data_IF_628376384733
#
_entry.id   IF_628376384733
#
_cell.length_a   1.000
_cell.length_b   1.000
_cell.length_c   1.000
_cell.angle_alpha   90.00
_cell.angle_beta   90.00
_cell.angle_gamma   90.00
#
_symmetry.space_group_name_H-M   'P 1'
#
loop_
_entity.id
_entity.type
_entity.pdbx_description
1 polymer ?
#
# COMPACT_ATOMS: atom_id res chain seq x y z
N UNK A 1 -40.55 -25.12 14.07
CA UNK A 1 -40.80 -23.86 13.33
C UNK A 1 -40.06 -23.67 12.38
N UNK A 2 -41.50 -23.39 11.34
CA UNK A 2 -41.09 -23.47 9.83
C UNK A 2 -40.58 -21.77 9.27
N UNK A 3 -39.66 -21.27 9.57
CA UNK A 3 -39.50 -20.11 8.70
C UNK A 3 -40.31 -20.08 7.65
N UNK A 4 -40.81 -18.67 7.43
CA UNK A 4 -41.65 -18.06 5.78
C UNK A 4 -40.64 -17.67 4.79
N UNK A 5 -40.83 -18.10 3.98
CA UNK A 5 -40.13 -17.43 2.42
C UNK A 5 -40.43 -15.34 2.95
N UNK A 6 -41.39 -14.77 3.48
CA UNK A 6 -41.24 -13.73 3.69
C UNK A 6 -40.17 -13.23 4.99
N UNK A 7 -40.05 -14.03 5.99
CA UNK A 7 -39.10 -13.70 7.20
C UNK A 7 -37.74 -13.93 6.56
N UNK A 8 -37.58 -14.62 5.72
CA UNK A 8 -36.04 -15.08 4.72
C UNK A 8 -35.84 -13.46 4.31
N UNK A 9 -36.99 -12.88 3.23
CA UNK A 9 -36.44 -12.29 2.37
C UNK A 9 -36.51 -11.03 3.26
N UNK A 10 -36.93 -10.54 3.93
CA UNK A 10 -36.70 -9.50 4.84
C UNK A 10 -35.51 -9.10 5.89
N UNK A 11 -35.03 -10.77 6.14
CA UNK A 11 -33.68 -10.59 6.81
C UNK A 11 -32.95 -10.78 5.62
N UNK A 12 -32.80 -11.09 4.69
CA UNK A 12 -31.90 -10.28 3.33
C UNK A 12 -31.93 -9.29 3.04
N UNK A 13 -32.97 -8.38 3.17
CA UNK A 13 -33.16 -7.17 2.71
C UNK A 13 -32.49 -6.29 4.05
N UNK A 14 -32.50 -6.49 5.25
CA UNK A 14 -31.99 -5.92 6.41
C UNK A 14 -30.24 -6.20 6.51
N UNK A 15 -29.98 -7.14 5.76
CA UNK A 15 -28.21 -7.69 5.79
C UNK A 15 -27.77 -6.83 4.30
N UNK A 16 -28.61 -6.90 3.66
CA UNK A 16 -27.91 -5.71 2.33
C UNK A 16 -27.63 -4.52 2.66
N UNK A 17 -28.93 -3.93 2.96
CA UNK A 17 -28.63 -2.23 3.83
C UNK A 17 -27.55 -2.42 4.88
N UNK A 18 -27.44 -3.37 6.20
CA UNK A 18 -26.61 -3.12 7.05
C UNK A 18 -24.98 -3.18 5.89
N UNK A 19 -24.90 -4.25 5.15
CA UNK A 19 -23.82 -4.25 4.53
C UNK A 19 -23.61 -2.68 3.28
N UNK A 20 -24.42 -2.38 2.72
CA UNK A 20 -24.41 -0.95 2.52
C UNK A 20 -23.78 -0.24 2.85
N UNK A 21 -24.43 -0.09 4.83
CA UNK A 21 -24.55 0.91 5.73
C UNK A 21 -22.91 0.93 6.11
N UNK A 22 -22.11 -0.46 6.12
CA UNK A 22 -20.61 -0.38 6.91
C UNK A 22 -19.78 0.18 5.65
N UNK A 23 -20.28 -0.75 4.46
CA UNK A 23 -19.44 -0.28 3.02
C UNK A 23 -19.23 1.55 3.50
N UNK A 24 -20.41 2.12 3.58
CA UNK A 24 -20.01 3.91 3.60
C UNK A 24 -19.21 4.23 4.66
N UNK A 25 -19.21 3.53 5.75
CA UNK A 25 -18.81 3.88 7.13
C UNK A 25 -17.16 3.44 6.55
N UNK A 26 -16.80 2.52 5.90
CA UNK A 26 -15.62 2.25 5.30
C UNK A 26 -14.69 3.26 4.89
N UNK A 27 -15.48 3.40 3.70
CA UNK A 27 -15.21 4.41 2.98
C UNK A 27 -14.67 5.98 3.80
N UNK A 28 -15.47 6.18 4.36
CA UNK A 28 -15.33 7.84 5.62
C UNK A 28 -14.15 7.06 6.53
N UNK A 29 -13.79 6.14 6.97
CA UNK A 29 -12.67 6.16 7.55
C UNK A 29 -11.36 6.06 6.94
N UNK A 30 -11.44 5.74 5.56
CA UNK A 30 -10.36 5.31 4.60
C UNK A 30 -10.24 6.68 3.85
N UNK A 31 -11.14 7.79 3.83
CA UNK A 31 -11.02 9.28 4.25
C UNK A 31 -10.21 10.27 4.62
N UNK A 32 -10.38 9.61 6.08
CA UNK A 32 -9.68 10.07 7.00
C UNK A 32 -8.09 10.08 7.48
N UNK A 33 -8.25 8.65 7.53
CA UNK A 33 -6.90 8.11 7.36
C UNK A 33 -5.74 8.86 6.14
N UNK A 34 -6.50 9.19 5.21
CA UNK A 34 -5.44 9.35 4.19
C UNK A 34 -5.54 11.23 4.50
N UNK A 35 -6.48 11.77 4.96
CA UNK A 35 -6.19 13.41 5.78
C UNK A 35 -5.44 13.33 6.70
N UNK A 36 -5.22 12.02 7.47
CA UNK A 36 -4.17 11.84 8.71
C UNK A 36 -3.06 11.74 8.15
N UNK A 37 -2.42 11.18 6.76
CA UNK A 37 -1.48 10.69 6.50
C UNK A 37 -0.88 12.29 6.18
N UNK A 38 -1.93 13.23 5.30
CA UNK A 38 -1.69 14.77 4.50
C UNK A 38 -1.07 15.41 5.74
N UNK A 39 -1.63 15.54 6.36
CA UNK A 39 -1.40 16.78 7.65
C UNK A 39 0.36 16.07 8.46
N UNK A 40 0.54 14.93 8.29
CA UNK A 40 1.51 14.52 8.90
C UNK A 40 3.15 14.81 8.06
N UNK A 41 2.52 14.46 6.73
CA UNK A 41 3.48 14.77 5.71
C UNK A 41 3.69 16.41 5.79
N UNK A 42 2.53 17.29 6.00
CA UNK A 42 2.85 18.37 6.27
C UNK A 42 4.12 19.04 7.83
N UNK A 43 3.28 18.53 8.72
CA UNK A 43 4.28 18.59 9.68
C UNK A 43 5.73 18.64 10.16
N UNK A 44 6.07 17.21 8.90
CA UNK A 44 7.59 16.66 8.92
C UNK A 44 8.10 17.69 8.33
N UNK A 45 7.25 18.65 7.12
CA UNK A 45 8.20 19.53 6.54
C UNK A 45 8.47 20.47 7.33
N UNK A 46 8.07 21.24 8.47
CA UNK A 46 8.26 22.22 9.08
C UNK A 46 9.44 22.29 10.13
N UNK A 47 9.71 21.01 10.69
CA UNK A 47 10.86 20.56 11.17
C UNK A 47 12.32 20.63 11.01
N UNK A 48 12.27 20.86 9.43
CA UNK A 48 13.73 21.17 8.54
C UNK A 48 14.62 22.07 8.28
N UNK A 49 13.68 23.29 8.61
CA UNK A 49 13.92 24.51 8.47
C UNK A 49 15.50 24.72 9.78
N UNK A 50 16.29 23.54 9.75
CA UNK A 50 17.39 24.35 11.06
C UNK A 50 18.50 24.68 9.57
N UNK A 51 18.18 25.79 9.67
CA UNK A 51 19.55 26.51 9.00
C UNK A 51 20.99 26.43 9.34
N UNK A 52 21.42 26.18 8.12
CA UNK A 52 23.30 26.28 8.66
C UNK A 52 23.90 27.36 8.81
N UNK A 53 24.13 27.84 10.05
CA UNK A 53 25.30 28.94 9.65
C UNK A 53 26.51 28.68 9.25
N UNK A 54 26.76 29.07 8.05
CA UNK A 54 28.06 28.16 7.24
C UNK A 54 28.59 29.69 7.62
N UNK A 55 30.05 29.51 8.07
CA UNK A 55 30.65 30.40 8.60
C UNK A 55 32.17 30.19 7.16
N UNK A 56 31.86 30.41 6.23
CA UNK A 56 33.11 30.81 5.06
C UNK A 56 34.35 31.08 5.56
N UNK A 57 35.67 29.98 6.26
CA UNK A 57 36.69 30.30 5.98
C UNK A 57 37.68 29.22 4.59
N UNK A 58 38.90 29.64 4.01
CA UNK A 58 38.78 29.44 2.63
C UNK A 58 40.27 28.72 3.19
N UNK A 59 40.28 27.79 2.23
CA UNK A 59 41.68 27.52 1.65
C UNK A 59 42.24 25.92 1.24
N UNK A 60 42.56 26.03 -0.16
CA UNK A 60 43.54 25.06 -1.16
C UNK A 60 43.82 23.85 -0.95
N UNK A 61 43.14 23.81 -1.79
CA UNK A 61 44.18 22.33 -2.48
C UNK A 61 44.23 20.97 -2.63
N UNK A 62 44.78 19.89 -3.77
CA UNK A 62 45.05 19.02 -4.49
C UNK A 62 44.29 17.99 -3.97
N UNK A 63 44.06 17.35 -5.75
CA UNK A 63 43.90 15.96 -6.30
C UNK A 63 44.35 14.96 -5.75
N UNK A 64 43.58 14.34 -6.09
CA UNK A 64 43.66 12.13 -6.06
C UNK A 64 42.13 11.34 -6.78
N UNK A 65 42.58 11.04 -7.78
CA UNK A 65 42.32 9.90 -8.39
C UNK A 65 40.57 9.14 -8.63
N UNK A 66 40.67 9.14 -9.46
CA UNK A 66 38.92 7.72 -9.72
C UNK A 66 39.41 6.49 -8.13
N UNK A 67 38.37 6.23 -7.82
CA UNK A 67 38.15 4.96 -7.76
C UNK A 67 36.14 4.82 -7.89
N UNK A 68 35.86 4.22 -9.08
CA UNK A 68 34.99 3.46 -9.33
C UNK A 68 34.24 2.94 -7.97
N UNK A 69 33.42 2.80 -7.39
CA UNK A 69 32.56 2.36 -5.96
C UNK A 69 30.92 2.32 -7.22
N UNK A 70 31.10 0.99 -7.23
CA UNK A 70 29.40 0.79 -7.82
C UNK A 70 29.31 0.85 -6.39
N UNK A 71 27.97 1.30 -5.93
CA UNK A 71 27.06 0.93 -5.08
C UNK A 71 26.32 -0.21 -4.91
N UNK A 72 27.16 -1.08 -4.36
CA UNK A 72 25.98 -2.34 -4.09
C UNK A 72 26.09 -2.01 -2.71
N UNK A 73 24.35 -1.37 -2.32
CA UNK A 73 23.38 -1.67 -1.50
C UNK A 73 22.95 -3.06 -1.21
N UNK A 74 23.84 -4.29 -0.79
CA UNK A 74 23.28 -5.09 0.06
C UNK A 74 23.13 -4.17 2.16
N UNK A 75 21.66 -3.49 1.48
CA UNK A 75 21.20 -3.20 3.02
C UNK A 75 19.89 -3.68 2.45
N UNK A 76 19.83 -5.49 3.44
CA UNK A 76 18.65 -6.05 3.46
C UNK A 76 17.47 -4.97 4.42
N UNK A 77 17.38 -3.77 3.53
CA UNK A 77 16.35 -3.22 4.34
C UNK A 77 14.36 -3.90 3.87
N UNK A 78 14.31 -4.41 5.38
CA UNK A 78 12.67 -4.68 5.27
C UNK A 78 12.07 -3.70 4.51
N UNK A 79 11.87 -3.75 3.23
CA UNK A 79 11.67 -2.95 2.49
C UNK A 79 9.62 -3.53 2.28
N UNK A 80 9.17 -2.45 3.26
CA UNK A 80 7.61 -2.37 3.39
C UNK A 80 6.98 -1.66 2.55
N UNK A 81 6.08 -2.35 1.43
CA UNK A 81 5.26 -1.81 1.03
C UNK A 81 3.80 -2.30 0.82
N UNK A 82 3.03 -1.58 -0.42
CA UNK A 82 1.93 -1.98 -0.07
C UNK A 82 1.32 -2.52 -2.08
N UNK A 83 0.65 -3.62 -1.33
CA UNK A 83 0.27 -4.16 -2.66
C UNK A 83 -1.28 -4.18 -3.03
N UNK A 84 -1.85 -4.08 -4.34
CA UNK A 84 -3.39 -4.40 -4.85
C UNK A 84 -3.88 -5.40 -4.80
N UNK A 85 -4.58 -6.51 -4.43
CA UNK A 85 -5.19 -7.90 -4.25
C UNK A 85 -6.40 -7.82 -4.66
N UNK A 86 -6.75 -8.74 -5.52
CA UNK A 86 -8.07 -9.17 -5.34
C UNK A 86 -8.52 -10.71 -4.57
N UNK A 87 -9.55 -10.29 -3.73
CA UNK A 87 -10.12 -11.04 -2.85
C UNK A 87 -10.60 -12.31 -2.73
N UNK A 88 -11.15 -12.66 -4.13
CA UNK A 88 -11.32 -14.16 -4.36
C UNK A 88 -10.96 -15.13 -3.42
N UNK A 89 -10.00 -15.23 -3.28
CA UNK A 89 -9.20 -16.23 -2.65
C UNK A 89 -8.30 -15.75 -1.54
N UNK A 90 -8.70 -15.67 -0.13
CA UNK A 90 -7.79 -14.69 1.10
C UNK A 90 -6.60 -15.41 1.55
N UNK A 91 -6.80 -16.79 0.77
CA UNK A 91 -5.29 -17.14 1.35
C UNK A 91 -3.94 -17.15 0.38
N UNK A 92 -4.61 -16.94 -1.29
CA UNK A 92 -3.47 -16.61 -2.04
C UNK A 92 -4.19 -15.58 -3.27
N UNK A 93 -4.45 -14.22 -2.46
CA UNK A 93 -5.17 -13.58 -3.86
C UNK A 93 -3.81 -13.18 -4.89
N UNK A 94 -4.72 -13.16 -5.85
CA UNK A 94 -3.98 -12.76 -7.45
C UNK A 94 -3.96 -11.25 -7.11
N UNK A 95 -2.54 -10.53 -7.37
CA UNK A 95 -1.46 -9.19 -7.10
C UNK A 95 -1.70 -8.76 -8.52
N UNK A 96 -1.83 -7.28 -8.20
CA UNK A 96 -2.13 -6.45 -9.91
C UNK A 96 -0.51 -5.91 -9.80
N UNK A 97 0.13 -6.35 -11.64
CA UNK A 97 1.09 -5.44 -11.79
C UNK A 97 1.21 -4.40 -12.10
N UNK A 98 0.27 -3.60 -12.33
CA UNK A 98 -0.22 -2.40 -13.09
C UNK A 98 -1.10 -2.08 -14.41
N UNK A 99 -1.00 -3.71 -15.13
CA UNK A 99 -1.66 -4.11 -16.54
C UNK A 99 -2.17 -5.31 -16.16
N UNK A 100 -2.30 -6.55 -15.06
CA UNK A 100 -2.75 -7.75 -15.45
C UNK A 100 -2.72 -8.15 -13.37
N UNK A 101 -3.59 -9.17 -13.62
CA UNK A 101 -3.91 -10.03 -12.58
C UNK A 101 -2.49 -11.17 -12.55
N UNK A 102 -1.63 -11.20 -11.31
CA UNK A 102 -0.89 -12.32 -11.11
C UNK A 102 -0.97 -13.11 -9.87
N UNK A 103 -0.14 -14.08 -9.91
CA UNK A 103 -0.27 -14.99 -8.46
C UNK A 103 0.55 -14.53 -7.92
N UNK A 104 0.46 -14.88 -6.37
CA UNK A 104 1.07 -14.00 -5.35
C UNK A 104 2.51 -13.56 -5.03
N UNK A 105 3.03 -12.73 -5.01
CA UNK A 105 4.18 -12.10 -4.95
C UNK A 105 4.83 -11.87 -5.94
N UNK A 106 3.84 -11.66 -7.18
CA UNK A 106 4.82 -10.95 -8.76
C UNK A 106 3.35 -9.35 -8.79
N UNK A 107 2.86 -9.29 -7.94
CA UNK A 107 2.31 -7.77 -8.37
C UNK A 107 3.18 -6.80 -7.89
N UNK A 108 2.88 -5.35 -8.46
CA UNK A 108 3.59 -4.44 -8.18
C UNK A 108 3.38 -3.60 -7.16
N UNK A 109 4.70 -3.97 -6.14
CA UNK A 109 4.44 -3.17 -5.20
C UNK A 109 4.68 -1.98 -4.94
N UNK A 110 3.57 -1.29 -4.13
CA UNK A 110 4.44 0.68 -3.89
C UNK A 110 4.50 0.90 -2.85
N UNK A 111 5.59 1.92 -3.11
CA UNK A 111 6.02 2.33 -1.43
C UNK A 111 5.34 3.19 -0.88
N UNK A 112 3.94 3.51 -0.82
CA UNK A 112 3.29 4.40 -0.51
C UNK A 112 1.82 3.94 -0.56
N UNK A 113 1.34 3.94 1.28
CA UNK A 113 -0.19 3.52 0.53
C UNK A 113 -1.33 3.96 -0.48
N UNK A 114 -0.82 5.59 -0.17
CA UNK A 114 -1.38 6.40 -1.14
C UNK A 114 -1.15 6.03 -2.62
N UNK A 115 -0.27 5.80 -3.24
CA UNK A 115 -0.02 5.04 -4.19
C UNK A 115 -1.18 3.97 -4.87
N UNK A 116 -0.83 3.07 -4.22
CA UNK A 116 -1.94 2.08 -4.08
C UNK A 116 -2.85 2.14 -3.82
N UNK A 117 -3.84 2.99 -3.16
CA UNK A 117 -5.02 3.59 -3.25
C UNK A 117 -5.34 3.98 -4.23
N UNK A 118 -4.81 5.60 -5.19
CA UNK A 118 -4.84 5.77 -6.11
C UNK A 118 -5.07 4.84 -7.19
N UNK A 119 -4.38 3.39 -7.07
CA UNK A 119 -4.68 2.18 -8.29
C UNK A 119 -5.62 1.36 -7.40
N UNK A 120 -6.39 1.35 -6.93
CA UNK A 120 -7.16 0.66 -6.32
C UNK A 120 -8.50 1.35 -6.73
N UNK A 121 -8.74 2.75 -6.45
CA UNK A 121 -9.53 3.86 -6.81
C UNK A 121 -9.63 3.88 -8.91
N UNK A 122 -8.68 3.47 -9.15
CA UNK A 122 -8.85 3.17 -11.02
C UNK A 122 -9.04 1.65 -11.25
N UNK A 123 -8.79 0.69 -10.57
CA UNK A 123 -9.47 -0.25 -10.45
C UNK A 123 -10.90 -0.68 -10.67
N UNK A 124 -10.93 0.06 -9.52
CA UNK A 124 -12.58 0.06 -8.66
C UNK A 124 -13.42 0.38 -9.71
N UNK A 125 -13.12 1.59 -10.63
CA UNK A 125 -13.70 2.68 -11.84
C UNK A 125 -14.43 1.48 -13.13
N UNK A 126 -12.79 0.80 -13.06
CA UNK A 126 -13.18 -0.50 -14.39
C UNK A 126 -13.81 -1.63 -14.37
N UNK A 127 -13.91 -2.21 -12.82
CA UNK A 127 -14.14 -3.11 -12.33
C UNK A 127 -15.21 -2.63 -10.99
N UNK A 128 -16.70 -2.52 -11.10
CA UNK A 128 -16.86 -1.93 -10.17
C UNK A 128 -17.64 -3.49 -9.46
N UNK A 129 -17.68 -3.25 -8.28
CA UNK A 129 -18.35 -4.87 -7.24
C UNK A 129 -17.43 -5.62 -7.30
N UNK A 130 -15.98 -5.48 -8.32
CA UNK A 130 -14.99 -6.62 -7.61
C UNK A 130 -14.20 -6.40 -6.25
N UNK A 131 -14.31 -7.43 -5.66
CA UNK A 131 -13.60 -7.26 -4.41
C UNK A 131 -12.10 -7.09 -4.08
N UNK A 132 -11.42 -6.09 -4.52
CA UNK A 132 -10.27 -5.43 -4.34
C UNK A 132 -9.95 -4.54 -2.82
N UNK A 133 -8.75 -4.88 -2.70
CA UNK A 133 -7.72 -4.36 -1.43
C UNK A 133 -6.51 -4.18 -1.38
N UNK A 134 -6.05 -3.00 -1.15
CA UNK A 134 -4.67 -3.04 -0.62
C UNK A 134 -3.96 -3.77 0.67
N UNK A 135 -3.32 -4.51 0.75
CA UNK A 135 -2.32 -5.20 1.81
C UNK A 135 -1.30 -4.53 1.70
N UNK A 136 -0.82 -4.53 3.57
CA UNK A 136 0.57 -4.19 3.53
C UNK A 136 1.73 -5.43 3.34
N UNK A 137 2.52 -5.38 2.35
CA UNK A 137 3.56 -6.41 2.08
C UNK A 137 4.97 -6.25 2.86
N UNK A 138 4.74 -6.58 3.80
CA UNK A 138 6.17 -6.75 4.75
C UNK A 138 7.33 -7.78 3.60
N UNK A 139 7.76 -7.48 2.73
CA UNK A 139 8.93 -8.21 2.20
C UNK A 139 10.12 -8.93 3.34
N UNK A 140 9.89 -9.70 4.10
CA UNK A 140 10.53 -10.37 4.92
C UNK A 140 10.69 -11.89 5.18
N UNK A 141 11.62 -12.46 4.36
CA UNK A 141 12.36 -13.39 4.55
C UNK A 141 11.71 -14.82 3.47
N UNK A 142 11.37 -15.10 2.69
CA UNK A 142 11.40 -15.80 2.07
C UNK A 142 12.60 -16.81 1.92
N UNK A 143 12.98 -17.67 2.68
CA UNK A 143 13.58 -18.43 3.12
C UNK A 143 13.82 -19.58 1.58
N UNK A 144 15.08 -19.39 1.18
CA UNK A 144 15.45 -20.14 -0.03
C UNK A 144 15.60 -21.03 0.75
N UNK A 145 14.51 -22.24 0.93
CA UNK A 145 14.63 -23.98 0.69
C UNK A 145 15.10 -24.66 -0.55
N UNK A 146 16.51 -24.45 -0.84
CA UNK A 146 16.83 -25.27 -1.69
C UNK A 146 17.26 -27.01 -1.49
N UNK A 147 16.07 -27.56 -2.47
CA UNK A 147 16.13 -28.57 -2.25
C UNK A 147 16.53 -29.62 -3.17
N UNK A 148 18.04 -30.14 -2.59
CA UNK A 148 18.81 -31.30 -3.07
C UNK A 148 18.29 -32.19 -3.80
#
# INVERSE_FOLDING_TARGET
MKITDDELKLRLESLETEQNRLNGILNDVHELKVKINNLKITLTHHDDVTTPLVLTNNEKATTTKQLNTTPTPSGRSDRHGYIVCLMFNPKSPPEWSGKEWHRHGKGKCYTSSEQAYQCLLQLRKRWPGYPLQVLESSLGSIEHVDSE
#
